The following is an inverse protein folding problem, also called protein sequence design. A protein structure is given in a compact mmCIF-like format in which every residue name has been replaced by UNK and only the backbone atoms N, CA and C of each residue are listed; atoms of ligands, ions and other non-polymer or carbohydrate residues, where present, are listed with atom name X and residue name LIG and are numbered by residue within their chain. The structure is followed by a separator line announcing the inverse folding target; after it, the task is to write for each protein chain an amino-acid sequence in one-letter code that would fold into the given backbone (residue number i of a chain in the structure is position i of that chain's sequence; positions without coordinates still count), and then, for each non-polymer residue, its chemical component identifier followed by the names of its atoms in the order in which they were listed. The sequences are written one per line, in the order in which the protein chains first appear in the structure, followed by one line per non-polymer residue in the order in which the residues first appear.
data_IF_309160582872
#
_entry.id   IF_309160582872
#
_cell.length_a   1.000
_cell.length_b   1.000
_cell.length_c   1.000
_cell.angle_alpha   90.00
_cell.angle_beta   90.00
_cell.angle_gamma   90.00
#
_symmetry.space_group_name_H-M   'P 1'
#
loop_
_entity.id
_entity.type
_entity.pdbx_description
1 polymer ?
#
# COMPACT_ATOMS: atom_id res chain seq x y z
N UNK A 1 20.91 15.29 6.07
CA UNK A 1 20.46 14.59 4.12
C UNK A 1 19.84 13.80 4.31
N UNK A 2 18.64 13.99 3.71
CA UNK A 2 17.37 13.30 3.19
C UNK A 2 17.52 11.93 2.53
N UNK A 3 16.93 11.19 2.92
CA UNK A 3 17.34 9.59 2.38
C UNK A 3 16.42 9.83 1.35
N UNK A 4 17.20 10.10 -0.32
CA UNK A 4 16.38 9.90 -1.11
C UNK A 4 15.64 8.60 -1.92
N UNK A 5 14.81 8.27 -1.27
CA UNK A 5 14.28 6.78 -1.73
C UNK A 5 14.64 6.70 -3.24
N UNK A 6 15.38 5.46 -3.87
CA UNK A 6 15.56 5.34 -5.40
C UNK A 6 14.35 5.29 -5.88
N UNK A 7 13.85 6.05 -6.49
CA UNK A 7 11.90 6.04 -6.92
C UNK A 7 12.43 5.39 -8.65
N UNK A 8 12.18 4.37 -8.56
CA UNK A 8 12.26 3.77 -10.26
C UNK A 8 10.79 3.78 -10.66
N UNK A 9 10.76 4.30 -11.74
CA UNK A 9 9.83 4.91 -12.84
C UNK A 9 8.51 3.75 -12.56
N UNK A 10 7.06 4.27 -12.59
CA UNK A 10 6.09 3.05 -12.41
C UNK A 10 5.94 3.68 -14.65
N UNK A 11 5.16 2.36 -14.71
CA UNK A 11 5.03 1.96 -16.35
C UNK A 11 4.50 2.89 -16.74
N UNK A 12 3.18 3.69 -15.48
CA UNK A 12 2.28 4.81 -16.23
C UNK A 12 2.65 5.80 -15.20
N UNK A 13 2.77 6.98 -15.67
CA UNK A 13 2.79 8.17 -14.73
C UNK A 13 1.63 8.89 -14.01
N UNK A 14 0.35 8.25 -14.90
CA UNK A 14 -1.11 9.38 -14.66
C UNK A 14 -1.73 8.09 -15.48
N UNK A 15 -2.59 7.60 -14.70
CA UNK A 15 -4.11 6.68 -14.46
C UNK A 15 -5.57 7.58 -14.69
N UNK A 16 -6.20 6.67 -15.33
CA UNK A 16 -7.57 6.54 -14.73
C UNK A 16 -8.28 5.42 -14.83
N UNK A 17 -8.76 5.28 -13.15
CA UNK A 17 -9.32 4.01 -12.75
C UNK A 17 -10.76 3.56 -13.09
N UNK A 18 -11.43 2.51 -13.56
CA UNK A 18 -12.61 3.14 -13.78
C UNK A 18 -13.21 1.68 -13.28
N UNK A 19 -14.05 1.86 -12.22
CA UNK A 19 -14.97 1.15 -11.35
C UNK A 19 -16.21 1.04 -12.36
N UNK A 20 -16.94 -0.21 -12.11
CA UNK A 20 -17.96 -0.37 -12.24
C UNK A 20 -18.84 -0.47 -11.12
N UNK A 21 -20.56 0.30 -11.04
CA UNK A 21 -21.16 0.27 -9.98
C UNK A 21 -20.67 -0.90 -8.84
N UNK A 22 -21.61 -1.98 -10.32
CA UNK A 22 -21.79 -3.69 -9.41
C UNK A 22 -20.34 -4.19 -8.93
N UNK A 23 -19.16 -3.44 -8.74
CA UNK A 23 -17.73 -3.92 -8.33
C UNK A 23 -18.12 -3.53 -6.66
N UNK A 24 -18.82 -2.06 -6.55
CA UNK A 24 -18.64 -1.97 -5.16
C UNK A 24 -19.62 -2.41 -4.23
N UNK A 25 -20.74 -2.83 -5.19
CA UNK A 25 -21.51 -3.47 -4.18
C UNK A 25 -21.11 -5.09 -3.24
N UNK A 26 -20.03 -5.63 -3.68
CA UNK A 26 -19.34 -6.40 -3.09
C UNK A 26 -20.17 -7.81 -3.90
N UNK A 27 -20.06 -8.93 -2.91
CA UNK A 27 -21.06 -9.87 -2.99
C UNK A 27 -22.84 -9.75 -3.38
N UNK A 28 -23.36 -8.45 -2.75
CA UNK A 28 -24.48 -7.63 -3.29
C UNK A 28 -24.68 -7.61 -4.48
N UNK A 29 -26.07 -6.86 -4.85
CA UNK A 29 -26.60 -7.32 -6.15
C UNK A 29 -26.63 -5.55 -6.32
N UNK A 30 -27.09 -4.44 -5.33
CA UNK A 30 -27.04 -3.46 -4.87
C UNK A 30 -26.74 -2.96 -3.91
N UNK A 31 -26.22 -1.39 -4.12
CA UNK A 31 -26.14 -0.55 -2.72
C UNK A 31 -24.53 -0.62 -2.73
N UNK A 32 -23.75 -0.33 -1.52
CA UNK A 32 -22.22 -0.43 -1.26
C UNK A 32 -21.74 -1.10 0.09
N UNK A 33 -20.49 -1.59 -0.46
CA UNK A 33 -19.79 -2.81 0.18
C UNK A 33 -18.78 -1.98 0.92
N UNK A 34 -18.81 -1.98 2.18
CA UNK A 34 -17.31 -1.47 2.59
C UNK A 34 -16.16 -1.82 2.80
N UNK A 35 -16.29 -3.20 2.56
CA UNK A 35 -15.07 -3.91 2.56
C UNK A 35 -13.78 -3.46 1.04
N UNK A 36 -14.93 -3.53 -0.18
CA UNK A 36 -14.98 -3.25 -1.26
C UNK A 36 -14.20 -1.95 -1.23
N UNK A 37 -15.14 -1.09 -1.01
CA UNK A 37 -14.30 0.46 -0.85
C UNK A 37 -13.42 0.36 0.32
N UNK A 38 -12.93 -0.01 0.85
CA UNK A 38 -11.68 -0.15 1.40
C UNK A 38 -10.54 -0.83 0.70
N UNK A 39 -10.85 -2.03 0.23
CA UNK A 39 -10.15 -2.52 -0.70
C UNK A 39 -9.36 -1.65 -1.61
N UNK A 40 -9.92 -1.11 -2.43
CA UNK A 40 -10.02 0.16 -3.67
C UNK A 40 -9.49 1.34 -3.59
N UNK A 41 -9.30 1.71 -1.59
CA UNK A 41 -8.93 2.88 -1.24
C UNK A 41 -7.62 2.38 -0.75
N UNK A 42 -7.16 1.34 -0.61
CA UNK A 42 -5.88 0.33 -0.47
C UNK A 42 -4.64 0.66 -1.54
N UNK A 43 -5.37 -0.10 -2.65
CA UNK A 43 -4.78 -0.33 -3.89
C UNK A 43 -4.49 1.18 -3.98
N UNK A 44 -5.44 2.04 -4.50
CA UNK A 44 -5.18 3.51 -5.14
C UNK A 44 -3.90 4.10 -3.92
N UNK A 45 -3.88 3.76 -2.63
CA UNK A 45 -2.97 4.30 -1.44
C UNK A 45 -1.58 3.86 -1.90
N UNK A 46 -1.90 2.32 -1.80
CA UNK A 46 -0.37 1.47 -2.89
C UNK A 46 0.02 2.45 -4.05
N UNK A 47 -0.54 2.69 -4.75
CA UNK A 47 0.03 2.96 -6.49
C UNK A 47 0.31 4.58 -6.16
N UNK A 48 -0.44 5.61 -5.61
CA UNK A 48 -0.05 6.81 -5.71
C UNK A 48 1.56 6.80 -4.29
N UNK A 49 1.60 6.07 -3.93
CA UNK A 49 2.57 6.01 -2.94
C UNK A 49 3.90 5.83 -3.83
N UNK A 50 3.78 5.05 -4.71
CA UNK A 50 5.08 5.29 -5.67
C UNK A 50 4.58 6.31 -6.95
N UNK A 51 4.49 7.77 -6.71
CA UNK A 51 4.39 8.77 -7.42
C UNK A 51 3.41 8.49 -8.51
N UNK A 52 2.48 7.95 -8.43
CA UNK A 52 1.72 7.68 -10.22
C UNK A 52 0.46 8.60 -9.32
N UNK A 53 -0.37 9.34 -10.50
CA UNK A 53 -0.98 10.48 -10.47
C UNK A 53 -2.39 9.74 -10.56
N UNK A 54 -3.42 9.19 -9.82
CA UNK A 54 -5.00 8.44 -9.92
C UNK A 54 -6.22 9.35 -10.43
N UNK A 55 -6.93 9.19 -10.97
CA UNK A 55 -8.10 9.30 -11.10
C UNK A 55 -8.73 8.14 -11.58
N UNK A 56 -10.36 8.29 -10.92
CA UNK A 56 -11.07 7.40 -10.90
C UNK A 56 -12.59 8.30 -11.25
N UNK A 57 -13.56 6.84 -12.34
CA UNK A 57 -14.52 7.34 -13.10
C UNK A 57 -15.39 6.10 -12.31
N UNK A 58 -16.51 6.05 -11.60
CA UNK A 58 -17.20 5.33 -10.88
C UNK A 58 -18.65 4.94 -11.77
N UNK A 59 -18.92 3.58 -11.59
CA UNK A 59 -20.36 3.96 -12.20
C UNK A 59 -21.05 3.47 -11.89
N UNK A 60 -23.00 3.73 -11.49
CA UNK A 60 -23.77 3.68 -10.76
C UNK A 60 -24.89 2.32 -10.94
N UNK A 61 -24.74 1.62 -11.48
CA UNK A 61 -25.25 0.50 -11.79
C UNK A 61 -25.89 -0.44 -10.76
N UNK A 62 -24.71 0.06 -9.45
CA UNK A 62 -25.46 -0.63 -8.01
C UNK A 62 -26.46 -0.37 -7.32
N UNK A 63 -26.63 0.99 -7.58
CA UNK A 63 -28.00 2.12 -6.91
C UNK A 63 -29.23 2.06 -8.01
N UNK A 64 -28.82 2.67 -9.47
CA UNK A 64 -29.56 2.95 -10.09
C UNK A 64 -29.16 2.03 -11.47
N UNK A 65 -29.94 1.08 -12.14
CA UNK A 65 -30.07 1.09 -13.48
C UNK A 65 -31.10 1.87 -14.53
N UNK A 66 -30.84 2.55 -14.97
CA UNK A 66 -31.64 3.53 -15.72
C UNK A 66 -32.61 2.45 -16.78
N UNK A 67 -31.85 1.32 -18.02
CA UNK A 67 -32.96 0.97 -18.28
C UNK A 67 -33.95 -0.20 -18.00
N UNK A 68 -33.63 -0.45 -16.43
CA UNK A 68 -34.22 -1.37 -15.74
C UNK A 68 -35.91 -0.29 -15.15
N UNK A 69 -35.31 0.88 -14.58
CA UNK A 69 -36.23 1.84 -14.09
C UNK A 69 -37.26 2.41 -15.07
N UNK A 70 -36.84 2.73 -16.64
CA UNK A 70 -37.45 3.11 -17.51
C UNK A 70 -38.50 1.63 -18.25
N UNK A 71 -38.06 0.51 -18.15
CA UNK A 71 -38.85 -0.08 -18.22
C UNK A 71 -39.79 -0.83 -17.19
N UNK A 72 -39.39 -0.59 -16.07
CA UNK A 72 -40.58 -1.07 -15.02
C UNK A 72 -41.56 -0.16 -14.42
N UNK A 73 -40.43 1.09 -14.32
CA UNK A 73 -41.69 2.52 -13.88
C UNK A 73 -42.48 3.10 -14.96
N UNK A 74 -41.79 3.07 -16.28
CA UNK A 74 -42.37 3.94 -17.51
C UNK A 74 -41.59 5.44 -17.01
N UNK A 75 -40.58 5.50 -16.79
CA UNK A 75 -40.02 6.84 -16.84
C UNK A 75 -38.98 6.81 -18.28
N UNK A 76 -39.27 7.91 -18.42
CA UNK A 76 -38.71 8.69 -19.96
C UNK A 76 -37.02 8.26 -19.27
N UNK A 77 -36.49 7.96 -20.53
CA UNK A 77 -35.04 7.46 -20.79
C UNK A 77 -33.61 8.66 -20.20
N UNK A 78 -34.08 9.50 -20.82
CA UNK A 78 -33.63 10.99 -20.44
C UNK A 78 -33.46 10.86 -19.22
N UNK A 79 -34.16 10.96 -18.25
CA UNK A 79 -34.75 11.08 -16.68
C UNK A 79 -34.25 9.69 -16.16
N UNK A 80 -34.16 8.54 -16.81
CA UNK A 80 -33.66 7.51 -16.06
C UNK A 80 -31.83 7.86 -16.33
N UNK A 81 -31.35 8.04 -17.24
CA UNK A 81 -29.88 8.42 -17.59
C UNK A 81 -29.72 9.34 -16.60
N UNK A 82 -30.24 10.73 -16.18
CA UNK A 82 -29.98 11.71 -15.05
C UNK A 82 -30.05 10.98 -13.80
N UNK A 83 -31.04 9.74 -13.38
CA UNK A 83 -30.67 8.94 -12.04
C UNK A 83 -29.67 8.42 -12.21
N UNK A 84 -29.28 7.76 -13.22
CA UNK A 84 -27.74 6.88 -13.37
C UNK A 84 -26.75 7.81 -13.12
N UNK A 85 -26.69 9.04 -13.57
CA UNK A 85 -25.82 9.70 -13.63
C UNK A 85 -25.28 10.57 -11.73
N UNK A 86 -27.09 10.95 -11.54
CA UNK A 86 -26.86 10.96 -9.84
C UNK A 86 -26.14 9.86 -8.94
N UNK A 87 -26.55 8.35 -9.39
CA UNK A 87 -26.13 7.15 -8.82
C UNK A 87 -24.66 6.85 -9.01
N UNK A 88 -23.71 7.95 -9.80
CA UNK A 88 -22.35 7.65 -9.41
C UNK A 88 -21.84 8.69 -8.92
N UNK A 89 -22.65 10.28 -8.65
CA UNK A 89 -22.37 10.69 -7.55
C UNK A 89 -22.38 10.06 -6.45
N UNK A 90 -23.53 9.41 -5.84
CA UNK A 90 -23.39 8.95 -4.66
C UNK A 90 -22.16 8.08 -3.94
N UNK A 91 -21.95 6.71 -5.24
CA UNK A 91 -20.59 6.08 -5.13
C UNK A 91 -19.38 6.97 -4.81
N UNK A 92 -19.28 7.95 -5.88
CA UNK A 92 -18.25 8.96 -5.96
C UNK A 92 -18.12 9.42 -4.20
N UNK A 93 -18.93 10.18 -3.70
CA UNK A 93 -18.82 10.74 -2.13
C UNK A 93 -18.48 9.75 -1.36
N UNK A 94 -19.39 8.50 -1.45
CA UNK A 94 -18.90 7.12 -0.23
C UNK A 94 -17.53 6.67 -0.98
N UNK A 95 -17.01 6.60 -2.04
CA UNK A 95 -15.71 6.21 -1.80
C UNK A 95 -14.60 7.27 -1.82
N UNK A 96 -15.03 8.82 -1.59
CA UNK A 96 -14.22 10.28 -0.99
C UNK A 96 -14.14 9.86 0.61
N UNK A 97 -15.15 9.63 1.35
CA UNK A 97 -15.12 9.34 2.37
C UNK A 97 -13.90 8.03 2.56
N UNK A 98 -14.21 7.41 2.35
CA UNK A 98 -13.46 5.97 3.05
C UNK A 98 -12.10 6.08 2.53
N UNK A 99 -11.98 6.72 1.18
CA UNK A 99 -10.33 7.04 0.84
C UNK A 99 -9.66 7.89 1.85
N UNK A 100 -10.27 9.16 2.22
CA UNK A 100 -9.56 10.01 3.03
C UNK A 100 -9.28 9.17 4.49
N UNK A 101 -10.38 8.53 5.20
CA UNK A 101 -10.33 7.83 6.49
C UNK A 101 -9.17 6.99 5.85
N UNK A 102 -8.61 6.26 5.19
CA UNK A 102 -7.35 5.94 4.52
C UNK A 102 -6.02 6.42 4.52
N UNK A 103 -6.44 7.94 4.72
CA UNK A 103 -5.33 8.76 4.49
C UNK A 103 -4.65 9.91 3.25
N UNK A 104 -5.57 9.33 1.81
CA UNK A 104 -5.51 9.69 1.04
C UNK A 104 -6.19 10.96 0.86
N UNK A 105 -5.52 12.33 0.06
CA UNK A 105 -6.11 12.98 -0.35
C UNK A 105 -6.80 13.47 -1.67
N UNK A 106 -8.33 13.68 -1.53
CA UNK A 106 -9.16 13.21 -2.49
C UNK A 106 -9.89 14.45 -2.97
N UNK A 107 -10.46 14.74 -3.92
CA UNK A 107 -11.43 15.36 -4.69
C UNK A 107 -12.68 15.01 -5.66
N UNK A 108 -14.23 15.25 -5.44
CA UNK A 108 -14.54 14.88 -6.14
C UNK A 108 -15.53 16.27 -7.31
N UNK A 109 -15.38 15.50 -8.85
CA UNK A 109 -15.78 16.47 -9.56
C UNK A 109 -16.36 16.19 -10.44
N UNK A 110 -17.71 17.08 -10.66
CA UNK A 110 -18.88 16.07 -10.61
C UNK A 110 -19.02 16.60 -12.51
N UNK A 111 -19.79 16.10 -13.54
CA UNK A 111 -20.05 16.55 -14.90
C UNK A 111 -21.40 17.61 -14.97
N UNK A 112 -22.30 17.35 -14.28
CA UNK A 112 -23.63 18.11 -13.19
C UNK A 112 -23.06 18.95 -12.25
N UNK A 113 -22.84 20.23 -12.20
CA UNK A 113 -22.65 21.17 -11.32
C UNK A 113 -24.16 21.18 -10.11
N UNK A 114 -22.88 21.07 -9.44
CA UNK A 114 -23.67 20.82 -8.05
C UNK A 114 -22.93 21.52 -6.63
N UNK A 115 -22.52 22.57 -6.56
CA UNK A 115 -21.63 23.42 -6.22
C UNK A 115 -22.11 22.88 -4.79
N UNK A 116 -22.93 23.21 -4.17
CA UNK A 116 -23.06 22.16 -2.09
C UNK A 116 -22.53 21.36 -1.89
N UNK A 117 -22.69 20.24 -3.16
CA UNK A 117 -21.77 18.73 -2.73
C UNK A 117 -20.57 18.24 -3.52
N UNK A 118 -20.07 19.03 -4.64
CA UNK A 118 -19.26 18.76 -4.98
C UNK A 118 -18.41 20.13 -5.97
N UNK A 119 -17.20 19.64 -6.92
CA UNK A 119 -16.46 20.82 -7.56
C UNK A 119 -16.79 20.28 -9.02
N UNK A 120 -17.52 21.36 -9.76
CA UNK A 120 -17.81 21.16 -10.84
C UNK A 120 -16.67 20.52 -11.78
N UNK A 121 -16.57 20.03 -12.55
CA UNK A 121 -15.74 18.78 -13.76
C UNK A 121 -14.91 20.62 -14.53
N UNK A 122 -13.66 20.59 -13.89
CA UNK A 122 -12.47 21.88 -15.13
C UNK A 122 -11.44 21.26 -15.41
N UNK A 123 -11.40 20.84 -16.22
CA UNK A 123 -9.82 20.46 -16.54
C UNK A 123 -8.74 20.44 -16.22
N UNK A 124 -8.42 21.80 -16.52
CA UNK A 124 -6.93 22.35 -15.67
C UNK A 124 -7.33 22.47 -14.31
N UNK A 125 -7.79 22.26 -13.56
CA UNK A 125 -8.58 21.88 -12.01
C UNK A 125 -8.16 20.60 -11.77
N UNK A 126 -8.26 19.81 -12.54
CA UNK A 126 -8.21 18.41 -12.64
C UNK A 126 -6.69 17.95 -12.20
N UNK A 127 -6.24 18.44 -13.80
CA UNK A 127 -4.36 18.23 -13.61
C UNK A 127 -4.03 18.94 -12.49
N UNK A 128 -4.47 20.25 -12.22
CA UNK A 128 -3.87 20.64 -10.76
C UNK A 128 -3.96 19.89 -10.20
N UNK A 129 -4.93 19.16 -9.36
CA UNK A 129 -5.24 18.07 -8.23
C UNK A 129 -4.12 17.01 -8.57
N UNK A 130 -4.32 16.38 -9.66
CA UNK A 130 -3.18 14.90 -9.73
C UNK A 130 -1.99 15.85 -9.74
N UNK A 131 -1.40 16.72 -10.34
CA UNK A 131 0.49 17.15 -10.06
C UNK A 131 0.69 17.50 -8.74
N UNK A 132 -0.43 17.30 -7.81
CA UNK A 132 -0.42 17.72 -6.44
C UNK A 132 -0.48 16.19 -5.52
N UNK A 133 -0.41 15.07 -6.07
CA UNK A 133 -0.96 14.18 -5.74
C UNK A 133 -2.30 13.83 -4.74
N UNK A 134 -3.46 14.46 -5.34
CA UNK A 134 -4.55 14.14 -4.79
C UNK A 134 -5.29 13.22 -5.79
N UNK A 135 -5.89 12.23 -5.41
CA UNK A 135 -7.00 11.58 -6.06
C UNK A 135 -8.05 12.06 -6.56
N UNK A 136 -8.25 11.86 -8.18
CA UNK A 136 -9.70 12.66 -8.57
C UNK A 136 -10.20 11.80 -8.85
N UNK A 137 -11.60 11.93 -7.77
CA UNK A 137 -13.03 11.08 -8.72
C UNK A 137 -13.91 12.12 -9.59
N UNK A 138 -14.18 11.04 -10.81
CA UNK A 138 -14.86 11.75 -11.73
C UNK A 138 -16.45 11.51 -11.39
N UNK A 139 -17.39 12.47 -11.70
CA UNK A 139 -18.65 11.77 -11.41
C UNK A 139 -19.79 12.39 -12.48
N UNK A 140 -21.10 11.89 -12.22
CA UNK A 140 -21.95 12.29 -13.58
C UNK A 140 -21.76 11.98 -15.04
N UNK A 141 -20.87 10.63 -14.89
CA UNK A 141 -20.57 10.64 -16.44
C UNK A 141 -20.07 11.65 -17.40
N UNK A 142 -20.70 11.67 -18.76
CA UNK A 142 -20.10 12.67 -19.50
C UNK A 142 -21.28 14.50 -18.88
N UNK A 143 -22.10 14.05 -18.23
CA UNK A 143 -23.03 15.43 -17.88
C UNK A 143 -24.13 14.75 -19.22
N UNK A 144 -23.84 14.14 -20.27
CA UNK A 144 -25.14 14.05 -21.31
C UNK A 144 -26.07 12.60 -21.49
N UNK A 145 -26.96 12.53 -21.23
CA UNK A 145 -27.78 11.45 -21.35
C UNK A 145 -27.42 10.54 -22.97
N UNK A 146 -27.73 9.38 -23.16
CA UNK A 146 -27.22 8.60 -23.68
C UNK A 146 -25.58 8.03 -23.86
N UNK A 147 -24.97 8.31 -23.24
CA UNK A 147 -23.66 8.26 -23.20
C UNK A 147 -23.46 7.04 -21.85
N UNK A 148 -21.89 5.81 -22.05
CA UNK A 148 -22.27 5.18 -21.06
C UNK A 148 -21.21 5.55 -20.13
N UNK A 149 -20.87 4.76 -18.62
CA UNK A 149 -19.96 5.50 -17.75
C UNK A 149 -18.26 5.16 -18.05
N UNK A 150 -18.31 4.31 -19.42
CA UNK A 150 -17.23 3.83 -20.14
C UNK A 150 -16.82 4.96 -20.87
N UNK A 151 -17.66 5.57 -22.21
CA UNK A 151 -17.58 6.54 -22.48
C UNK A 151 -16.56 7.59 -21.65
N UNK A 152 -17.25 7.69 -20.54
CA UNK A 152 -17.27 8.91 -19.74
C UNK A 152 -15.56 8.85 -19.35
N UNK A 153 -14.78 7.67 -18.98
CA UNK A 153 -13.94 6.93 -18.52
C UNK A 153 -12.89 7.15 -19.75
N UNK A 154 -13.44 6.98 -20.92
CA UNK A 154 -12.45 7.45 -22.10
C UNK A 154 -12.16 8.66 -22.40
N UNK A 155 -13.22 9.75 -22.21
CA UNK A 155 -13.23 10.62 -22.52
C UNK A 155 -12.37 11.66 -21.26
N UNK A 156 -12.45 11.43 -20.02
CA UNK A 156 -11.80 11.98 -18.89
C UNK A 156 -10.52 11.39 -18.86
N UNK A 157 -10.11 10.18 -19.33
CA UNK A 157 -8.75 9.51 -19.24
C UNK A 157 -7.77 10.63 -20.53
N UNK A 158 -8.38 10.88 -21.50
CA UNK A 158 -8.06 11.74 -22.76
C UNK A 158 -7.85 12.74 -21.94
N UNK A 159 -8.42 13.51 -21.47
CA UNK A 159 -8.84 14.75 -20.99
C UNK A 159 -7.64 15.27 -20.27
N UNK A 160 -7.95 14.32 -19.26
CA UNK A 160 -6.54 14.46 -18.44
C UNK A 160 -5.30 13.86 -18.89
N UNK A 161 -5.12 13.71 -20.11
CA UNK A 161 -3.89 13.16 -20.19
C UNK A 161 -3.38 11.54 -19.57
N UNK A 162 -4.18 10.89 -19.50
CA UNK A 162 -3.56 9.25 -18.87
C UNK A 162 -3.14 9.05 -19.75
N UNK A 163 -1.54 7.88 -19.38
CA UNK A 163 -1.06 7.14 -19.82
C UNK A 163 -1.92 5.58 -20.31
N UNK A 164 -2.87 5.23 -19.35
CA UNK A 164 -3.90 4.51 -19.65
C UNK A 164 -5.22 4.44 -18.94
N UNK A 165 -5.97 3.53 -19.44
CA UNK A 165 -7.65 3.14 -18.76
C UNK A 165 -7.48 2.16 -18.67
N UNK A 166 -7.63 2.02 -16.82
CA UNK A 166 -7.83 0.82 -16.16
C UNK A 166 -8.86 0.69 -15.71
N UNK A 167 -9.88 -0.65 -16.63
CA UNK A 167 -11.26 -0.90 -16.51
C UNK A 167 -10.97 -2.04 -15.28
N UNK A 168 -11.69 -1.75 -14.35
CA UNK A 168 -12.00 -2.66 -13.18
C UNK A 168 -13.21 -3.72 -13.32
N UNK A 169 -13.25 -4.44 -13.70
CA UNK A 169 -14.66 -5.65 -14.06
C UNK A 169 -14.63 -6.51 -12.87
N UNK A 170 -16.19 -6.86 -12.13
CA UNK A 170 -15.98 -8.11 -11.44
C UNK A 170 -16.43 -9.26 -12.30
N UNK A 171 -15.36 -10.48 -11.44
CA UNK A 171 -15.47 -11.73 -11.72
C UNK A 171 -15.08 -12.08 -13.13
N UNK A 172 -14.10 -11.14 -14.02
CA UNK A 172 -13.42 -11.36 -15.26
C UNK A 172 -12.51 -10.35 -15.17
N UNK A 173 -10.97 -11.57 -15.05
CA UNK A 173 -9.35 -10.83 -15.41
C UNK A 173 -8.74 -10.26 -16.31
N UNK A 174 -9.80 -10.33 -17.78
CA UNK A 174 -9.54 -9.54 -18.81
C UNK A 174 -10.10 -9.92 -19.96
N UNK A 175 -9.78 -9.80 -21.20
CA UNK A 175 -10.90 -9.97 -22.51
C UNK A 175 -10.97 -11.39 -22.76
N UNK A 176 -12.19 -11.66 -23.08
CA UNK A 176 -11.95 -13.21 -23.35
C UNK A 176 -12.82 -13.43 -24.70
N UNK A 177 -13.15 -14.32 -25.59
CA UNK A 177 -13.59 -14.63 -27.21
C UNK A 177 -14.98 -15.02 -26.69
N UNK A 178 -15.34 -15.10 -25.36
CA UNK A 178 -16.51 -15.56 -24.87
C UNK A 178 -16.79 -15.75 -23.39
N UNK A 179 -18.08 -15.38 -22.91
CA UNK A 179 -18.23 -14.91 -21.21
C UNK A 179 -17.58 -16.39 -20.68
N UNK A 180 -16.63 -16.35 -19.67
CA UNK A 180 -16.15 -17.23 -19.08
C UNK A 180 -16.76 -17.97 -18.00
N UNK A 181 -17.89 -17.19 -17.62
CA UNK A 181 -18.73 -17.50 -16.37
C UNK A 181 -20.00 -18.96 -17.21
N UNK A 182 -19.89 -18.34 -18.66
CA UNK A 182 -21.11 -19.14 -19.32
C UNK A 182 -20.16 -20.90 -20.02
N UNK A 183 -19.14 -20.12 -20.03
CA UNK A 183 -18.26 -21.30 -20.89
C UNK A 183 -17.16 -21.56 -20.68
N UNK A 184 -16.44 -22.80 -20.34
CA UNK A 184 -15.39 -23.32 -19.58
C UNK A 184 -14.38 -23.10 -20.46
N UNK A 185 -14.34 -23.16 -21.90
CA UNK A 185 -13.32 -23.35 -23.27
C UNK A 185 -13.18 -21.78 -23.55
N UNK A 186 -13.77 -21.13 -22.75
CA UNK A 186 -13.13 -19.61 -22.56
C UNK A 186 -11.91 -19.26 -22.78
N UNK A 187 -11.31 -18.81 -23.58
CA UNK A 187 -10.02 -18.75 -24.13
C UNK A 187 -9.51 -16.67 -23.74
N UNK A 188 -8.58 -16.72 -22.93
CA UNK A 188 -8.37 -15.04 -22.96
C UNK A 188 -7.20 -14.80 -23.49
N UNK A 189 -7.74 -13.12 -24.22
CA UNK A 189 -6.96 -12.34 -25.35
C UNK A 189 -5.92 -11.82 -24.36
N UNK A 190 -4.62 -11.89 -24.49
CA UNK A 190 -3.04 -11.10 -23.56
C UNK A 190 -3.49 -9.92 -24.38
N UNK A 191 -3.61 -9.33 -25.57
CA UNK A 191 -3.28 -8.32 -26.57
C UNK A 191 -4.18 -8.11 -27.66
N UNK A 192 -4.97 -7.22 -27.80
CA UNK A 192 -6.10 -7.13 -28.73
C UNK A 192 -5.95 -5.59 -29.62
N UNK A 193 -5.94 -5.86 -30.95
CA UNK A 193 -5.89 -4.47 -31.52
C UNK A 193 -7.73 -3.64 -31.15
N UNK A 194 -7.32 -2.71 -31.38
CA UNK A 194 -9.17 -1.89 -31.64
C UNK A 194 -9.86 -2.64 -32.20
N UNK A 195 -9.41 -2.51 -33.67
CA UNK A 195 -10.47 -2.90 -34.64
C UNK A 195 -10.80 -4.74 -34.42
N UNK A 196 -9.91 -5.20 -33.84
CA UNK A 196 -10.33 -6.74 -33.24
C UNK A 196 -11.45 -6.46 -32.38
N UNK A 197 -11.25 -5.98 -31.57
CA UNK A 197 -12.38 -5.40 -29.78
C UNK A 197 -13.53 -5.17 -31.15
N UNK A 198 -13.62 -4.28 -32.04
CA UNK A 198 -14.88 -3.55 -32.87
C UNK A 198 -15.50 -5.03 -33.53
N UNK A 199 -14.84 -5.60 -34.38
CA UNK A 199 -14.71 -6.29 -35.65
C UNK A 199 -15.70 -7.70 -34.76
N UNK A 200 -14.78 -8.33 -33.82
CA UNK A 200 -15.52 -9.22 -33.21
C UNK A 200 -16.63 -8.76 -32.12
N UNK A 201 -17.11 -7.59 -31.57
CA UNK A 201 -18.05 -7.25 -30.95
C UNK A 201 -17.50 -7.92 -29.17
N UNK A 202 -16.23 -7.88 -29.25
CA UNK A 202 -15.84 -8.39 -27.85
C UNK A 202 -16.58 -7.20 -26.57
N UNK A 203 -17.43 -7.71 -25.41
CA UNK A 203 -17.73 -7.03 -24.34
C UNK A 203 -16.71 -6.65 -23.65
N UNK A 204 -15.84 -5.44 -23.90
CA UNK A 204 -15.38 -4.67 -23.12
C UNK A 204 -15.35 -3.40 -22.63
N UNK A 205 -15.71 -2.51 -23.73
CA UNK A 205 -16.50 -1.35 -23.47
C UNK A 205 -17.71 -1.38 -24.68
N UNK A 206 -18.23 0.06 -24.30
CA UNK A 206 -19.14 0.62 -25.41
C UNK A 206 -18.42 1.15 -26.69
N UNK A 207 -18.62 0.67 -27.74
CA UNK A 207 -18.49 1.18 -28.88
C UNK A 207 -17.71 2.47 -29.38
N UNK A 208 -18.34 3.46 -28.94
CA UNK A 208 -17.80 4.80 -28.43
C UNK A 208 -16.86 5.22 -27.89
N UNK A 209 -16.71 4.32 -26.65
CA UNK A 209 -15.29 4.39 -25.59
C UNK A 209 -13.87 3.99 -26.78
N UNK A 210 -14.20 2.79 -27.15
CA UNK A 210 -13.22 2.16 -28.30
C UNK A 210 -13.14 2.82 -28.98
N UNK A 211 -13.91 3.52 -29.50
CA UNK A 211 -13.72 4.37 -31.05
C UNK A 211 -12.61 5.83 -30.17
N UNK A 212 -13.00 6.23 -29.44
CA UNK A 212 -12.29 7.40 -28.52
C UNK A 212 -11.11 7.30 -27.95
N UNK A 213 -10.44 5.79 -27.42
CA UNK A 213 -9.28 5.71 -27.22
C UNK A 213 -8.44 5.09 -28.26
N UNK A 214 -9.26 4.61 -29.59
CA UNK A 214 -8.38 4.46 -30.44
C UNK A 214 -7.43 5.60 -30.93
N UNK A 215 -8.58 6.43 -31.12
CA UNK A 215 -8.46 7.57 -31.85
C UNK A 215 -7.30 8.48 -31.11
N UNK A 216 -7.05 8.11 -29.91
CA UNK A 216 -6.19 9.13 -29.02
C UNK A 216 -5.05 7.95 -28.65
N UNK A 217 -4.91 6.78 -29.54
CA UNK A 217 -3.78 6.11 -28.72
C UNK A 217 -3.53 5.26 -27.43
N UNK A 218 -4.84 5.51 -27.14
CA UNK A 218 -5.20 5.25 -25.09
C UNK A 218 -5.07 3.84 -25.06
N UNK A 219 -4.25 3.55 -24.11
CA UNK A 219 -3.95 1.91 -23.45
C UNK A 219 -4.95 1.67 -22.31
N UNK A 220 -5.74 0.65 -23.17
CA UNK A 220 -7.14 -0.11 -22.46
C UNK A 220 -6.25 -1.11 -21.33
N UNK A 221 -6.47 -1.47 -20.10
CA UNK A 221 -6.26 -2.95 -19.51
C UNK A 221 -7.41 -2.99 -19.01
N UNK A 222 -7.33 -4.35 -18.72
CA UNK A 222 -8.73 -4.89 -18.37
C UNK A 222 -8.45 -5.94 -17.18
N UNK A 223 -8.82 -6.09 -15.78
CA UNK A 223 -8.27 -6.78 -14.79
C UNK A 223 -9.88 -6.94 -13.60
N UNK A 224 -9.56 -7.75 -12.51
CA UNK A 224 -11.09 -7.89 -11.70
C UNK A 224 -10.32 -7.63 -10.87
N UNK A 225 -11.24 -6.46 -10.46
CA UNK A 225 -11.37 -5.65 -9.27
C UNK A 225 -10.96 -6.36 -7.87
N UNK A 226 -11.36 -7.90 -7.67
CA UNK A 226 -12.35 -8.47 -6.53
C UNK A 226 -10.81 -9.18 -6.21
N UNK A 227 -9.47 -9.39 -7.03
CA UNK A 227 -8.18 -9.41 -6.52
C UNK A 227 -7.20 -8.65 -6.00
N UNK A 228 -6.61 -8.80 -4.48
CA UNK A 228 -5.80 -7.81 -3.92
C UNK A 228 -4.61 -7.70 -4.47
N UNK A 229 -4.24 -6.33 -4.57
CA UNK A 229 -3.03 -5.77 -5.31
C UNK A 229 -3.02 -6.10 -6.78
N UNK A 230 -3.83 -6.04 -7.66
CA UNK A 230 -4.47 -5.82 -9.40
C UNK A 230 -3.79 -4.10 -9.82
N UNK A 231 -4.75 -3.60 -8.97
CA UNK A 231 -4.30 -2.23 -9.64
C UNK A 231 -2.81 -2.10 -9.62
N UNK A 232 -2.01 -2.36 -8.66
CA UNK A 232 -0.63 -2.00 -8.14
C UNK A 232 -0.11 -2.72 -8.96
N UNK A 233 -0.12 -4.62 -9.51
CA UNK A 233 0.43 -4.88 -10.75
C UNK A 233 0.99 -3.90 -11.75
N UNK A 234 -0.33 -4.39 -12.61
CA UNK A 234 -0.86 -3.53 -13.60
C UNK A 234 0.00 -2.04 -14.30
N UNK A 235 0.45 -1.46 -12.56
CA UNK A 235 0.85 0.15 -13.07
C UNK A 235 2.20 -0.08 -12.69
N UNK A 236 2.57 -0.85 -12.10
CA UNK A 236 3.93 -0.84 -11.59
C UNK A 236 5.07 -1.81 -12.42
N UNK A 237 4.12 -2.97 -13.42
CA UNK A 237 5.06 -3.70 -13.58
C UNK A 237 5.74 -5.05 -12.36
N UNK A 238 6.59 -5.97 -13.52
CA UNK A 238 7.41 -6.79 -12.70
C UNK A 238 8.72 -6.47 -12.04
N UNK A 239 9.28 -6.00 -12.44
CA UNK A 239 10.57 -5.13 -12.05
C UNK A 239 10.28 -4.55 -10.41
N UNK A 240 9.03 -3.80 -9.97
CA UNK A 240 8.65 -3.20 -9.06
C UNK A 240 8.37 -3.96 -8.11
N UNK A 241 7.82 -5.72 -8.00
CA UNK A 241 7.28 -6.49 -7.49
C UNK A 241 8.81 -7.10 -6.86
N UNK A 242 10.24 -6.49 -7.64
CA UNK A 242 11.27 -7.15 -7.03
C UNK A 242 11.49 -5.95 -5.95
N UNK A 243 11.72 -4.35 -6.31
CA UNK A 243 12.18 -3.60 -5.38
C UNK A 243 11.29 -3.69 -4.38
N UNK A 244 9.85 -3.71 -4.34
CA UNK A 244 9.27 -3.79 -3.42
C UNK A 244 9.50 -5.24 -2.25
N UNK A 245 9.72 -5.88 -2.76
CA UNK A 245 10.12 -7.26 -2.18
C UNK A 245 11.54 -6.55 -1.36
N UNK A 246 12.41 -6.03 -1.74
CA UNK A 246 13.47 -5.51 -1.46
C UNK A 246 13.75 -4.78 -0.14
N UNK A 247 12.49 -3.80 -0.28
CA UNK A 247 12.10 -2.88 0.59
C UNK A 247 11.44 -3.66 1.70
N UNK A 248 10.71 -4.06 1.67
CA UNK A 248 10.00 -5.15 3.25
C UNK A 248 10.81 -6.12 3.61
N UNK A 249 11.74 -6.74 3.10
CA UNK A 249 12.69 -7.33 3.10
C UNK A 249 13.64 -6.77 4.10
N UNK A 250 14.41 -5.73 3.85
CA UNK A 250 14.95 -4.92 4.44
C UNK A 250 14.56 -4.47 5.74
N UNK A 251 12.57 -3.65 5.68
CA UNK A 251 12.06 -3.39 7.00
C UNK A 251 11.72 -4.81 8.34
N UNK A 252 11.85 -5.91 7.74
CA UNK A 252 12.27 -7.16 8.42
C UNK A 252 13.65 -7.14 8.73
N UNK A 253 14.65 -7.01 8.56
CA UNK A 253 16.28 -6.89 8.88
C UNK A 253 16.23 -6.03 10.24
N UNK A 254 15.44 -4.79 9.38
CA UNK A 254 15.67 -3.45 10.65
C UNK A 254 14.91 -3.88 11.79
N UNK A 255 13.72 -4.81 12.06
CA UNK A 255 12.79 -5.23 12.73
C UNK A 255 13.88 -6.33 13.88
N UNK A 256 14.32 -7.13 13.43
CA UNK A 256 15.04 -7.91 13.51
C UNK A 256 16.54 -7.13 14.41
N UNK A 257 16.77 -6.60 13.95
CA UNK A 257 18.15 -5.39 14.91
C UNK A 257 17.26 -4.85 15.92
N UNK A 258 16.50 -4.30 15.48
CA UNK A 258 15.76 -3.52 16.46
C UNK A 258 15.46 -4.74 18.07
N UNK A 259 14.88 -5.80 17.56
CA UNK A 259 14.66 -6.66 18.48
C UNK A 259 16.06 -7.56 19.06
N UNK A 260 17.23 -7.64 18.31
CA UNK A 260 18.39 -8.14 19.19
C UNK A 260 19.10 -6.84 19.84
N UNK A 261 19.19 -5.86 19.70
CA UNK A 261 19.22 -4.36 20.40
C UNK A 261 18.36 -4.49 22.04
N UNK A 262 17.04 -4.80 21.62
CA UNK A 262 16.30 -4.79 22.96
C UNK A 262 16.92 -6.04 24.56
N UNK A 263 17.29 -7.36 23.56
CA UNK A 263 18.44 -8.13 24.20
C UNK A 263 19.52 -7.82 24.81
N UNK A 264 19.41 -7.98 26.59
CA UNK A 264 19.99 -8.14 27.22
C UNK A 264 21.35 -8.73 27.60
N UNK A 265 22.53 -8.59 26.43
CA UNK A 265 23.49 -9.83 26.46
C UNK A 265 24.49 -9.15 27.80
N UNK A 266 24.09 -9.11 28.69
CA UNK A 266 24.79 -8.41 30.17
C UNK A 266 25.91 -7.75 29.27
N UNK A 267 25.79 -6.44 28.19
CA UNK A 267 26.95 -5.46 28.07
C UNK A 267 26.14 -4.42 28.27
N UNK A 268 26.32 -3.05 28.65
CA UNK A 268 26.13 -1.71 28.72
C UNK A 268 26.32 -1.48 27.21
N UNK A 269 24.69 -0.88 27.20
CA UNK A 269 24.28 -0.33 25.43
C UNK A 269 22.98 0.77 26.33
N UNK A 270 23.18 1.89 25.23
CA UNK A 270 22.31 2.82 25.67
C UNK A 270 20.99 2.37 25.75
N UNK A 271 20.88 1.69 24.33
CA UNK A 271 19.42 0.74 24.01
C UNK A 271 18.68 0.71 25.13
N UNK A 272 18.91 0.07 26.23
CA UNK A 272 18.27 -0.18 27.41
C UNK A 272 17.78 0.48 28.07
N UNK A 273 18.16 1.74 27.77
CA UNK A 273 17.52 2.94 29.17
C UNK A 273 16.40 3.61 28.04
N UNK A 274 16.52 3.48 26.69
CA UNK A 274 15.20 4.10 25.72
C UNK A 274 13.70 3.60 26.33
N UNK A 275 13.31 2.75 26.90
CA UNK A 275 12.25 2.43 26.91
C UNK A 275 11.73 3.23 28.42
N UNK A 276 12.91 3.61 29.30
CA UNK A 276 12.72 4.24 30.44
C UNK A 276 12.32 5.98 30.45
N UNK A 277 10.99 6.24 31.08
CA UNK A 277 10.58 7.58 31.16
C UNK A 277 11.10 8.60 32.50
N UNK A 278 11.57 9.37 32.73
CA UNK A 278 11.90 10.20 33.78
C UNK A 278 10.90 11.35 33.67
N UNK A 279 10.23 11.68 34.81
CA UNK A 279 9.76 13.09 35.43
C UNK A 279 9.81 14.28 35.07
N UNK A 280 10.29 14.81 34.31
CA UNK A 280 10.98 16.49 34.02
C UNK A 280 9.60 17.20 33.67
N UNK A 281 9.31 18.17 35.06
CA UNK A 281 8.70 19.17 35.36
C UNK A 281 7.45 18.47 34.84
N UNK A 282 7.21 17.60 35.38
CA UNK A 282 5.40 16.71 35.52
C UNK A 282 5.35 15.91 33.82
N UNK A 283 6.32 16.09 33.06
CA UNK A 283 5.99 15.43 32.30
C UNK A 283 6.62 14.28 32.04
N UNK A 284 6.51 13.02 31.92
CA UNK A 284 7.90 11.96 31.47
C UNK A 284 7.96 11.62 29.94
N UNK A 285 9.21 12.11 30.49
CA UNK A 285 10.23 11.95 28.97
C UNK A 285 11.45 11.08 28.96
N UNK A 286 11.75 10.95 27.78
CA UNK A 286 12.44 9.40 27.83
C UNK A 286 13.65 9.99 28.31
N UNK A 287 14.84 9.22 28.88
CA UNK A 287 16.36 9.53 29.49
C UNK A 287 16.87 9.69 28.31
N UNK A 288 17.28 9.77 27.17
CA UNK A 288 17.89 9.62 26.44
C UNK A 288 17.71 11.03 26.15
N UNK A 289 16.51 11.94 26.04
CA UNK A 289 16.02 13.48 25.46
C UNK A 289 16.53 13.96 27.01
N UNK A 290 17.08 13.96 28.35
CA UNK A 290 17.24 14.50 29.37
C UNK A 290 18.42 14.72 29.97
N UNK A 291 19.14 13.18 29.42
CA UNK A 291 20.79 12.85 30.00
C UNK A 291 21.38 12.36 28.29
N UNK A 292 22.57 12.83 28.75
CA UNK A 292 24.22 11.96 28.08
C UNK A 292 24.06 10.74 28.59
N UNK A 293 23.98 9.64 27.72
CA UNK A 293 24.19 8.30 28.39
C UNK A 293 25.70 8.12 27.28
N UNK A 294 26.40 7.36 28.14
CA UNK A 294 28.00 6.86 27.90
C UNK A 294 28.06 5.50 28.75
N UNK A 295 28.97 4.51 27.46
CA UNK A 295 29.60 3.14 28.06
C UNK A 295 31.10 3.34 27.91
N UNK A 296 31.67 3.99 29.31
CA UNK A 296 33.07 3.62 29.26
C UNK A 296 33.39 2.42 29.91
N UNK A 297 32.86 1.72 30.04
CA UNK A 297 33.04 0.20 30.36
C UNK A 297 32.35 -0.88 30.10
N UNK A 298 32.43 -1.77 29.24
CA UNK A 298 31.60 -3.14 28.73
C UNK A 298 30.67 -3.21 29.77
N UNK A 299 30.74 -3.16 30.95
CA UNK A 299 29.53 -3.72 31.95
C UNK A 299 28.91 -2.38 32.99
N UNK A 300 29.46 -1.07 32.47
CA UNK A 300 29.18 -0.06 33.12
C UNK A 300 28.56 0.99 32.29
N UNK A 301 27.20 1.47 32.42
CA UNK A 301 26.43 2.52 31.93
C UNK A 301 26.22 3.71 32.91
N UNK A 302 27.08 4.84 32.28
CA UNK A 302 27.21 6.32 32.95
C UNK A 302 25.97 7.58 32.26
N UNK A 303 25.11 7.69 32.95
CA UNK A 303 24.21 8.98 32.71
C UNK A 303 24.84 9.73 33.34
N UNK A 304 24.83 11.15 32.42
CA UNK A 304 24.79 12.03 32.74
C UNK A 304 23.95 13.13 32.55
N UNK A 305 22.66 13.53 33.52
CA UNK A 305 21.40 14.69 33.48
C UNK A 305 21.91 15.84 33.29
N UNK A 306 21.23 16.43 32.68
CA UNK A 306 21.94 17.88 32.02
C UNK A 306 21.37 18.67 33.08
N UNK A 307 20.54 18.23 34.17
CA UNK A 307 20.05 19.09 35.04
C UNK A 307 20.10 18.07 35.97
N UNK A 308 21.28 18.98 37.25
CA UNK A 308 21.42 18.35 38.47
C UNK A 308 20.07 18.15 39.85
N UNK A 309 18.74 18.24 39.44
CA UNK A 309 18.12 18.26 40.20
C UNK A 309 16.98 16.74 40.12
N UNK A 310 17.30 16.41 38.44
CA UNK A 310 17.03 15.02 37.81
C UNK A 310 17.16 14.33 38.20
N UNK A 311 18.84 13.92 38.45
CA UNK A 311 19.58 12.89 39.03
C UNK A 311 19.10 11.75 39.78
N UNK A 312 17.83 12.65 41.28
CA UNK A 312 17.79 11.10 42.12
C UNK A 312 16.20 10.70 41.13
N UNK A 313 15.34 11.30 40.42
CA UNK A 313 14.60 10.72 39.66
C UNK A 313 14.61 9.68 38.40
N UNK A 314 16.14 10.12 37.64
CA UNK A 314 16.90 9.25 36.85
C UNK A 314 16.73 8.26 37.69
N UNK A 315 17.45 7.79 39.24
CA UNK A 315 17.98 6.67 39.69
C UNK A 315 16.45 6.44 40.19
N UNK A 316 15.40 6.45 40.66
CA UNK A 316 14.85 6.37 40.72
C UNK A 316 13.55 5.52 39.97
N UNK A 317 13.32 6.08 38.36
CA UNK A 317 13.12 5.49 37.17
C UNK A 317 13.90 4.22 36.84
N UNK A 318 14.96 4.46 37.09
CA UNK A 318 16.02 3.14 36.69
C UNK A 318 15.49 1.64 37.69
N UNK A 319 15.33 2.38 39.19
CA UNK A 319 15.03 1.37 40.12
C UNK A 319 13.81 0.86 40.13
N UNK A 320 12.73 1.72 39.32
CA UNK A 320 11.35 1.22 39.42
C UNK A 320 11.40 0.00 38.26
N UNK A 321 12.25 0.14 37.39
CA UNK A 321 12.25 -0.26 35.68
C UNK A 321 12.32 -1.97 36.17
N UNK A 322 11.56 -2.48 35.03
CA UNK A 322 11.63 -4.33 35.32
C UNK A 322 13.27 -4.32 34.28
N UNK A 323 14.06 -3.53 34.78
CA UNK A 323 15.36 -4.11 33.84
C UNK A 323 16.17 -4.62 35.61
N UNK A 324 15.58 -4.49 37.10
CA UNK A 324 16.47 -4.79 38.07
C UNK A 324 17.51 -4.40 38.09
N UNK A 325 17.96 -3.12 37.86
CA UNK A 325 19.37 -2.71 37.67
C UNK A 325 19.30 -1.51 38.89
N UNK A 326 20.50 -1.50 39.46
CA UNK A 326 20.76 -1.07 40.95
C UNK A 326 21.71 0.09 40.43
N UNK A 327 21.00 2.21 40.21
CA UNK A 327 21.95 2.70 40.07
C UNK A 327 22.54 3.25 41.16
N UNK A 328 23.72 3.76 40.99
CA UNK A 328 24.77 4.50 41.94
C UNK A 328 25.03 5.74 42.16
N UNK A 329 24.47 6.59 42.41
CA UNK A 329 24.94 8.41 41.63
C UNK A 329 25.42 9.03 42.64
N UNK A 330 26.47 9.65 42.19
CA UNK A 330 27.63 10.61 43.06
C UNK A 330 27.39 11.83 42.65
N UNK A 331 25.78 12.44 42.55
CA UNK A 331 25.23 13.74 42.81
C UNK A 331 25.13 14.45 41.57
N UNK A 332 26.29 13.82 40.37
CA UNK A 332 26.69 14.58 39.08
C UNK A 332 26.04 13.47 37.96
N UNK A 333 26.78 11.96 38.21
CA UNK A 333 26.81 10.57 37.30
C UNK A 333 25.69 10.56 37.98
N UNK A 334 24.94 9.01 37.63
CA UNK A 334 24.23 7.85 38.08
C UNK A 334 25.21 7.06 37.00
N UNK A 335 26.14 6.35 37.78
CA UNK A 335 26.50 4.53 37.12
C UNK A 335 25.38 3.49 37.57
N UNK A 336 25.52 2.76 36.45
CA UNK A 336 24.37 1.76 36.23
C UNK A 336 25.50 0.58 36.08
N UNK A 337 25.48 -0.53 37.19
CA UNK A 337 26.87 -1.49 36.55
C UNK A 337 25.40 -2.98 36.41
N UNK A 338 26.24 -3.39 35.04
CA UNK A 338 25.44 -4.64 34.50
C UNK A 338 25.64 -5.74 35.73
N UNK A 339 24.71 -6.70 36.21
CA UNK A 339 25.21 -7.72 36.58
C UNK A 339 25.49 -8.98 35.68
N UNK A 340 26.85 -9.65 36.01
CA UNK A 340 27.09 -10.81 35.68
C UNK A 340 26.11 -11.72 35.00
N UNK A 341 25.82 -12.21 33.91
CA UNK A 341 24.60 -13.11 33.32
C UNK A 341 25.32 -14.49 34.03
N UNK A 342 24.59 -15.37 34.57
CA UNK A 342 24.89 -16.72 34.76
C UNK A 342 25.03 -17.65 33.58
N UNK A 343 25.91 -19.05 33.24
CA UNK A 343 25.41 -19.52 32.36
C UNK A 343 24.48 -20.25 31.75
N UNK A 344 23.87 -20.51 32.87
CA UNK A 344 22.33 -21.18 32.55
C UNK A 344 21.32 -19.45 31.65
N UNK A 345 21.55 -18.61 32.53
CA UNK A 345 20.40 -16.87 31.25
C UNK A 345 21.18 -17.01 29.99
N UNK A 346 22.87 -16.99 30.07
CA UNK A 346 23.00 -16.72 28.48
C UNK A 346 22.76 -17.78 27.44
N UNK A 347 22.95 -19.03 28.26
CA UNK A 347 22.04 -19.96 26.95
C UNK A 347 20.74 -19.72 27.46
N UNK A 348 19.71 -19.41 27.78
CA UNK A 348 18.43 -18.74 27.27
C UNK A 348 18.48 -17.64 26.34
N UNK A 349 19.24 -16.93 27.15
CA UNK A 349 19.26 -15.76 25.87
C UNK A 349 19.77 -16.08 24.43
N UNK A 350 20.31 -17.35 24.09
CA UNK A 350 20.99 -17.62 22.92
C UNK A 350 19.73 -18.07 22.16
N UNK A 351 18.98 -19.10 23.24
CA UNK A 351 17.50 -19.33 22.20
C UNK A 351 16.58 -18.59 21.90
N UNK A 352 16.51 -17.52 22.70
CA UNK A 352 15.51 -16.04 22.40
C UNK A 352 16.30 -15.27 21.19
N UNK A 353 17.41 -15.14 20.95
CA UNK A 353 17.67 -14.46 19.85
C UNK A 353 17.71 -15.28 18.67
N UNK A 354 17.59 -17.08 19.29
CA UNK A 354 17.71 -18.13 17.80
C UNK A 354 16.04 -17.47 17.24
N UNK A 355 15.10 -17.66 18.64
CA UNK A 355 13.61 -17.49 18.41
C UNK A 355 13.75 -16.26 17.02
N UNK A 356 14.00 -15.26 17.88
CA UNK A 356 13.83 -13.23 16.91
C UNK A 356 14.78 -13.97 15.78
N UNK A 357 15.84 -14.60 15.21
CA UNK A 357 16.06 -14.83 14.03
C UNK A 357 15.30 -15.29 12.85
N UNK A 358 14.45 -16.63 14.19
CA UNK A 358 13.98 -17.33 13.00
C UNK A 358 12.54 -16.38 12.60
N UNK A 359 12.02 -15.96 13.70
CA UNK A 359 11.19 -14.79 13.33
C UNK A 359 10.80 -13.54 12.31
N UNK A 360 12.29 -13.40 11.88
CA UNK A 360 12.83 -12.35 11.07
C UNK A 360 12.83 -13.20 9.59
N UNK A 361 13.54 -14.31 9.94
CA UNK A 361 13.69 -15.05 8.44
C UNK A 361 12.43 -15.67 7.61
N UNK A 362 11.11 -15.93 8.85
CA UNK A 362 9.96 -16.34 8.10
C UNK A 362 8.60 -15.23 7.69
N UNK A 363 9.62 -13.64 8.34
CA UNK A 363 8.88 -12.84 7.69
C UNK A 363 9.98 -12.54 6.47
N UNK A 364 10.96 -12.37 5.84
CA UNK A 364 11.31 -12.73 4.61
C UNK A 364 10.79 -13.99 3.96
N UNK A 365 10.27 -14.90 4.32
CA UNK A 365 10.26 -16.17 3.21
C UNK A 365 8.59 -15.61 3.14
N UNK A 366 8.10 -15.29 4.01
CA UNK A 366 6.74 -14.95 3.56
C UNK A 366 6.44 -13.74 2.16
N UNK A 367 7.54 -12.25 2.66
CA UNK A 367 7.69 -11.66 1.59
C UNK A 367 8.10 -12.42 0.20
N UNK A 368 9.01 -12.99 0.45
CA UNK A 368 9.27 -13.61 -0.68
C UNK A 368 8.11 -14.66 -1.86
N UNK A 369 7.34 -15.41 -0.84
CA UNK A 369 6.84 -16.10 -1.13
C UNK A 369 5.23 -15.18 -1.48
N UNK A 370 5.05 -14.26 -1.14
CA UNK A 370 3.79 -13.38 -2.19
C UNK A 370 4.62 -12.82 -2.96
N UNK A 371 5.84 -12.28 -2.86
CA UNK A 371 6.55 -11.66 -4.43
C UNK A 371 6.73 -13.01 -5.42
N UNK A 372 6.65 -14.08 -5.06
CA UNK A 372 6.90 -15.07 -6.02
C UNK A 372 5.42 -15.82 -6.72
N UNK A 373 4.70 -15.66 -6.21
CA UNK A 373 2.93 -15.85 -6.45
C UNK A 373 2.85 -14.01 -7.17
N UNK A 374 2.80 -13.13 -6.44
CA UNK A 374 2.78 -12.12 -7.76
C UNK A 374 3.64 -12.43 -9.27
N UNK A 375 5.05 -12.89 -9.27
CA UNK A 375 5.65 -12.84 -10.13
C UNK A 375 4.95 -13.97 -11.39
N UNK A 376 4.72 -15.47 -10.58
CA UNK A 376 3.98 -16.72 -11.26
C UNK A 376 2.50 -16.15 -11.88
N UNK A 377 2.20 -15.02 -10.97
CA UNK A 377 0.70 -14.64 -11.90
C UNK A 377 1.18 -13.64 -12.81
N UNK A 378 1.98 -12.64 -13.24
CA UNK A 378 2.14 -12.07 -13.81
C UNK A 378 2.55 -12.75 -15.19
N UNK A 379 3.22 -14.19 -15.19
CA UNK A 379 3.43 -15.13 -15.89
C UNK A 379 2.35 -15.48 -16.49
N UNK A 380 1.44 -16.19 -15.78
CA UNK A 380 -0.37 -16.80 -15.90
C UNK A 380 -0.57 -15.81 -16.64
N UNK A 381 -0.75 -14.40 -16.70
CA UNK A 381 -1.84 -13.55 -16.95
C UNK A 381 -0.83 -12.86 -18.26
N UNK A 382 0.22 -13.62 -18.81
CA UNK A 382 0.82 -13.12 -19.74
C UNK A 382 1.56 -11.71 -20.05
N UNK A 383 1.75 -10.60 -18.69
CA UNK A 383 1.92 -9.41 -18.39
C UNK A 383 3.39 -9.87 -18.51
N UNK A 384 4.02 -10.43 -18.72
CA UNK A 384 5.62 -10.85 -18.67
C UNK A 384 5.81 -12.08 -19.00
N UNK A 385 7.25 -11.82 -20.09
CA UNK A 385 7.43 -13.19 -20.90
C UNK A 385 8.13 -14.48 -19.63
N UNK A 386 8.09 -15.57 -20.24
CA UNK A 386 8.46 -16.84 -19.43
C UNK A 386 9.98 -16.38 -19.24
N UNK A 387 10.59 -16.10 -20.07
CA UNK A 387 11.76 -15.35 -19.56
C UNK A 387 12.29 -14.48 -18.52
N UNK A 388 11.57 -13.50 -18.96
CA UNK A 388 11.15 -12.50 -17.81
C UNK A 388 11.04 -12.94 -16.18
N UNK A 389 9.59 -13.91 -16.25
CA UNK A 389 9.22 -13.85 -15.08
C UNK A 389 10.54 -14.85 -14.39
N UNK A 390 11.62 -16.05 -15.42
CA UNK A 390 12.09 -16.87 -15.16
C UNK A 390 13.52 -15.57 -14.41
N UNK A 391 13.73 -14.68 -14.95
CA UNK A 391 14.94 -13.73 -14.38
C UNK A 391 14.51 -12.90 -13.19
N UNK A 392 12.88 -12.35 -12.97
CA UNK A 392 12.71 -12.42 -11.51
C UNK A 392 12.64 -13.10 -10.79
N UNK A 393 12.07 -14.39 -10.82
CA UNK A 393 12.75 -15.08 -9.72
C UNK A 393 13.66 -15.23 -9.24
N UNK A 394 14.57 -15.91 -10.37
CA UNK A 394 16.09 -15.44 -9.91
C UNK A 394 16.64 -14.86 -9.06
N UNK A 395 16.27 -13.68 -9.90
CA UNK A 395 16.52 -12.19 -9.11
C UNK A 395 16.08 -12.04 -7.62
N UNK A 396 14.61 -12.80 -7.28
CA UNK A 396 13.98 -12.40 -6.19
C UNK A 396 14.76 -13.84 -5.09
N UNK A 397 15.14 -14.90 -5.67
CA UNK A 397 15.93 -15.80 -4.94
C UNK A 397 17.19 -14.80 -4.25
N UNK A 398 17.93 -14.52 -5.20
CA UNK A 398 18.95 -13.73 -4.83
C UNK A 398 19.17 -12.65 -3.71
N UNK A 399 17.62 -12.01 -3.91
CA UNK A 399 17.46 -11.06 -2.97
C UNK A 399 17.49 -11.62 -1.28
N UNK A 400 16.62 -12.91 -1.71
CA UNK A 400 15.84 -13.54 -0.72
C UNK A 400 17.41 -14.35 0.36
N UNK A 401 18.05 -14.88 -0.56
CA UNK A 401 19.89 -15.08 -0.12
C UNK A 401 20.49 -14.51 0.77
N UNK A 402 20.63 -13.03 0.07
CA UNK A 402 21.14 -11.78 0.75
C UNK A 402 20.68 -11.69 2.06
N UNK A 403 19.06 -11.72 2.28
CA UNK A 403 18.93 -10.90 3.22
C UNK A 403 18.87 -11.93 4.48
N UNK A 404 18.49 -13.29 4.02
CA UNK A 404 18.86 -14.46 4.95
C UNK A 404 20.21 -14.06 5.77
N UNK A 405 20.86 -14.23 5.11
CA UNK A 405 22.80 -14.02 5.00
C UNK A 405 22.70 -12.97 6.02
N UNK A 406 22.07 -12.06 6.12
CA UNK A 406 22.73 -10.76 6.79
C UNK A 406 21.78 -10.91 8.15
N UNK A 407 20.63 -11.44 8.07
CA UNK A 407 19.95 -11.63 9.59
C UNK A 407 21.14 -12.68 10.04
N UNK A 408 21.88 -14.24 9.26
CA UNK A 408 22.28 -14.92 9.99
C UNK A 408 23.86 -14.42 10.38
N UNK A 409 24.28 -13.20 9.74
CA UNK A 409 25.58 -12.62 10.43
C UNK A 409 24.73 -11.52 11.48
N UNK A 410 23.69 -11.00 11.58
CA UNK A 410 23.41 -10.14 13.02
C UNK A 410 23.34 -11.61 14.13
N UNK A 411 22.63 -13.17 13.86
CA UNK A 411 22.56 -13.47 14.43
C UNK A 411 24.33 -13.94 15.05
N UNK A 412 24.78 -13.93 14.62
CA UNK A 412 26.78 -15.05 14.49
C UNK A 412 27.19 -14.18 15.61
N UNK A 413 26.59 -12.39 15.42
CA UNK A 413 27.61 -11.43 15.89
C UNK A 413 26.74 -11.20 17.71
N UNK A 414 25.62 -11.38 17.40
CA UNK A 414 25.19 -11.27 18.77
C UNK A 414 25.12 -12.83 19.66
N UNK A 415 25.40 -13.91 18.83
CA UNK A 415 26.02 -15.47 19.72
C UNK A 415 27.67 -14.89 20.41
N UNK A 416 28.30 -14.52 19.88
CA UNK A 416 29.56 -13.89 20.10
C UNK A 416 29.16 -12.94 21.07
N UNK A 417 28.57 -12.01 20.85
CA UNK A 417 28.55 -10.76 22.26
C UNK A 417 27.64 -11.27 23.12
N UNK A 418 26.52 -12.55 23.12
CA UNK A 418 26.03 -13.20 24.06
C UNK A 418 27.36 -13.99 25.30
N UNK A 419 28.26 -14.84 24.14
CA UNK A 419 28.96 -15.94 24.60
C UNK A 419 30.60 -15.56 24.95
N UNK A 420 30.97 -13.91 24.73
CA UNK A 420 32.05 -13.48 25.00
C UNK A 420 32.10 -13.15 27.04
N UNK A 421 33.14 -13.19 27.68
CA UNK A 421 33.53 -13.07 29.15
C UNK A 421 33.57 -11.73 29.38
#
# INVERSE_FOLDING_TARGET
MENKTTARNPKYHRILLKLSGEALAGDGHTGLDAAVLRLVAQEVKDVTAHGVQVAIVVGGGNLVRGADISARLGVDEVTAHHMGMLATVINALALQDIMEKEGLVTRVQTAIEMHQIAEPFIRRRAIRHLEKGRTVIFAGGTGSPYFTTDTAAALRAIEIEADALLMAKRGVGGVYDKDPNVHSDAVMFRQLGYMEVLNRDLKVMDATAVALCKDNNMDIVVFDVARPGNVTRTVLGEEVVIADAKARMQKAIEATKHEFASLRTGRASPALLEQIRVDYYGVPTPITQVATVTVPEPRLLMIHPWDKKIVKDVEKAILKSELGLVPSSDGVYVRVPIPSLTEERRRELVKVARKHAEEGRVAIRNVRREAKEMIEQLEDDGEVSEDESKRGLDELQKLTDKSIAEIDALLSAKDKEIMEL
#
